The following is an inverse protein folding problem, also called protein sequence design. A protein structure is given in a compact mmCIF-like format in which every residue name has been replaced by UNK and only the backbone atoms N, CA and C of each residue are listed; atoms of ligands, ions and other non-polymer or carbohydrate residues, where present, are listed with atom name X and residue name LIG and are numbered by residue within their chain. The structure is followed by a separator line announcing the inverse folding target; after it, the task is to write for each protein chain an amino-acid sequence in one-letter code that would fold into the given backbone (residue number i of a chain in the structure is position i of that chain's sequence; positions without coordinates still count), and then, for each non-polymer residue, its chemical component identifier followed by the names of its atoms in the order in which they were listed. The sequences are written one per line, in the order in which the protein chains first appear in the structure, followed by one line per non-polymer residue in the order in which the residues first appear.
data_IF_035329201955
#
_entry.id   IF_035329201955
#
_cell.length_a   1.000
_cell.length_b   1.000
_cell.length_c   1.000
_cell.angle_alpha   90.00
_cell.angle_beta   90.00
_cell.angle_gamma   90.00
#
_symmetry.space_group_name_H-M   'P 1'
#
loop_
_entity.id
_entity.type
_entity.pdbx_description
1 polymer ?
#
# COMPACT_ATOMS: atom_id res chain seq x y z
N UNK A 1 46.10 10.98 -35.73
CA UNK A 1 46.15 10.31 -34.44
C UNK A 1 45.03 10.93 -33.79
N UNK A 2 44.12 11.44 -33.36
CA UNK A 2 42.77 11.76 -32.81
C UNK A 2 42.58 11.07 -31.42
N UNK A 3 43.07 11.59 -30.34
CA UNK A 3 42.49 11.05 -28.87
C UNK A 3 40.60 11.19 -28.68
N UNK A 4 40.50 10.26 -29.33
CA UNK A 4 38.77 10.12 -28.51
C UNK A 4 38.78 9.77 -27.17
N UNK A 5 39.23 10.59 -26.23
CA UNK A 5 38.33 10.33 -24.87
C UNK A 5 36.47 10.30 -25.09
N UNK A 6 36.19 8.81 -24.42
CA UNK A 6 35.08 8.69 -24.71
C UNK A 6 34.65 8.97 -23.02
N UNK A 7 34.09 10.02 -22.84
CA UNK A 7 33.30 10.46 -21.10
C UNK A 7 32.56 9.12 -21.02
N UNK A 8 32.69 8.11 -20.37
CA UNK A 8 31.13 7.45 -19.82
C UNK A 8 30.85 8.28 -18.90
N UNK A 9 29.96 8.41 -19.07
CA UNK A 9 28.88 9.31 -18.18
C UNK A 9 27.99 8.26 -17.06
N UNK A 10 28.58 7.93 -16.14
CA UNK A 10 27.92 6.46 -15.19
C UNK A 10 26.39 7.28 -14.52
N UNK A 11 25.53 6.72 -15.10
CA UNK A 11 24.17 7.94 -14.57
C UNK A 11 23.55 6.69 -13.52
N UNK A 12 24.12 7.49 -12.45
CA UNK A 12 24.17 6.51 -10.91
C UNK A 12 22.69 6.52 -10.97
N UNK A 13 21.70 5.63 -11.38
CA UNK A 13 20.21 5.49 -11.05
C UNK A 13 19.99 5.09 -9.26
N UNK A 14 19.48 6.06 -8.73
CA UNK A 14 19.38 6.23 -7.89
C UNK A 14 17.94 5.26 -6.78
N UNK A 15 18.40 4.40 -6.26
CA UNK A 15 17.46 2.72 -5.98
C UNK A 15 17.53 3.38 -4.55
N UNK A 16 16.22 4.61 -4.50
CA UNK A 16 15.63 5.15 -2.99
C UNK A 16 14.43 4.31 -2.68
N UNK A 17 14.00 3.56 -1.56
CA UNK A 17 13.74 2.35 -1.57
C UNK A 17 11.88 2.52 -1.30
N UNK A 18 11.24 2.25 -2.58
CA UNK A 18 9.83 1.75 -2.62
C UNK A 18 9.43 0.72 -1.43
N UNK A 19 10.32 -0.46 -1.12
CA UNK A 19 9.83 -0.87 0.25
C UNK A 19 9.73 -0.70 1.39
N UNK A 20 10.26 0.83 1.94
CA UNK A 20 10.33 1.61 3.22
C UNK A 20 8.45 1.88 3.11
N UNK A 21 8.29 2.28 2.08
CA UNK A 21 6.88 3.46 1.76
C UNK A 21 5.82 2.19 1.80
N UNK A 22 5.77 0.71 1.24
CA UNK A 22 5.22 0.43 1.67
C UNK A 22 4.70 -0.36 2.73
N UNK A 23 5.98 -1.44 3.66
CA UNK A 23 6.25 -1.08 4.96
C UNK A 23 5.30 -0.19 6.63
N UNK A 24 5.33 1.00 5.76
CA UNK A 24 5.04 2.25 6.32
C UNK A 24 3.78 1.90 5.96
N UNK A 25 3.16 1.93 5.10
CA UNK A 25 1.13 1.89 4.77
C UNK A 25 0.87 0.74 5.15
N UNK A 26 1.19 -0.36 5.09
CA UNK A 26 0.81 -1.56 5.69
C UNK A 26 0.51 -1.57 7.68
N UNK A 27 1.82 -1.06 8.19
CA UNK A 27 1.88 -1.04 9.38
C UNK A 27 0.92 0.39 9.54
N UNK A 28 0.58 1.02 8.90
CA UNK A 28 -0.68 2.19 9.18
C UNK A 28 -2.14 1.62 9.20
N UNK A 29 -2.27 1.09 8.03
CA UNK A 29 -3.51 0.03 7.84
C UNK A 29 -3.80 -0.62 8.68
N UNK A 30 -2.86 -1.26 9.13
CA UNK A 30 -2.96 -3.11 10.28
C UNK A 30 -3.42 -2.01 11.39
N UNK A 31 -3.18 -0.72 11.56
CA UNK A 31 -3.14 0.05 13.04
C UNK A 31 -4.93 0.61 13.03
N UNK A 32 -5.58 0.76 11.61
CA UNK A 32 -6.31 2.22 11.42
C UNK A 32 -7.69 1.18 11.45
N UNK A 33 -7.25 -0.57 10.72
CA UNK A 33 -7.95 -1.35 11.16
C UNK A 33 -8.41 -2.20 12.87
N UNK A 34 -7.18 -2.05 13.64
CA UNK A 34 -7.16 -2.62 14.63
C UNK A 34 -7.88 -1.49 15.74
N UNK A 35 -7.90 -0.01 15.33
CA UNK A 35 -8.18 0.97 16.04
C UNK A 35 -10.04 0.66 16.05
N UNK A 36 -10.26 0.06 14.66
CA UNK A 36 -11.75 0.42 14.60
C UNK A 36 -12.04 -1.22 15.64
N UNK A 37 -11.70 -1.93 15.86
CA UNK A 37 -11.79 -2.99 16.40
C UNK A 37 -11.78 -4.14 15.47
N UNK A 38 -11.13 -4.00 14.38
CA UNK A 38 -11.56 -5.58 13.79
C UNK A 38 -9.60 -6.04 13.89
N UNK A 39 -9.62 -7.37 13.78
CA UNK A 39 -8.20 -8.09 14.06
C UNK A 39 -7.20 -7.66 12.10
N UNK A 40 -6.30 -7.27 12.51
CA UNK A 40 -5.13 -7.57 12.02
C UNK A 40 -3.74 -7.08 12.40
N UNK A 41 -2.88 -8.59 12.63
CA UNK A 41 -1.73 -7.98 12.89
C UNK A 41 -0.85 -7.84 12.17
N UNK A 42 -0.92 -8.65 10.61
CA UNK A 42 -0.22 -8.04 9.81
C UNK A 42 -0.67 -7.53 8.22
N UNK A 43 -0.45 -6.59 7.68
CA UNK A 43 -1.36 -6.24 5.90
C UNK A 43 -0.23 -7.15 5.13
N UNK A 44 -1.07 -8.24 4.52
CA UNK A 44 -0.35 -9.05 3.56
C UNK A 44 -0.19 -8.75 2.05
N UNK A 45 -1.53 -7.98 1.93
CA UNK A 45 -2.20 -7.56 0.78
C UNK A 45 -3.13 -6.24 0.55
N UNK A 46 -2.85 -5.78 -0.15
CA UNK A 46 -3.38 -4.19 -0.41
C UNK A 46 -3.74 -3.91 -1.62
N UNK A 47 -5.18 -3.97 -2.15
CA UNK A 47 -6.08 -3.66 -3.75
C UNK A 47 -6.46 -2.74 -3.68
N UNK A 48 -6.87 -1.74 -4.79
CA UNK A 48 -7.78 -0.78 -5.26
C UNK A 48 -9.27 -1.48 -5.81
N UNK A 49 -10.46 -1.65 -5.29
CA UNK A 49 -11.00 -2.28 -6.22
C UNK A 49 -11.57 -1.32 -6.94
N UNK A 50 -10.80 -1.46 -8.42
CA UNK A 50 -11.66 -0.33 -9.35
C UNK A 50 -13.03 -0.22 -9.68
N UNK A 51 -13.66 -1.56 -9.81
CA UNK A 51 -15.17 -1.78 -9.86
C UNK A 51 -15.88 -1.12 -8.77
N UNK A 52 -15.18 -1.10 -8.31
CA UNK A 52 -16.35 -0.71 -6.72
C UNK A 52 -15.98 1.09 -6.27
N UNK A 53 -14.74 1.52 -6.92
CA UNK A 53 -14.19 2.85 -6.70
C UNK A 53 -14.44 3.95 -7.64
N UNK A 54 -14.89 5.16 -6.84
CA UNK A 54 -15.52 5.67 -8.56
C UNK A 54 -14.25 7.09 -7.73
N UNK A 55 -13.78 8.69 -8.29
CA UNK A 55 -13.39 9.47 -8.24
C UNK A 55 -13.13 10.29 -6.85
N UNK A 56 -14.91 10.05 -6.40
CA UNK A 56 -15.04 10.64 -4.79
C UNK A 56 -14.24 9.54 -3.93
N UNK A 57 -14.65 8.24 -3.67
CA UNK A 57 -14.96 6.93 -3.12
C UNK A 57 -13.80 5.90 -3.31
N UNK A 58 -12.97 5.45 -2.84
CA UNK A 58 -11.63 4.57 -2.86
C UNK A 58 -12.53 3.08 -2.37
N UNK A 59 -12.62 1.96 -3.25
CA UNK A 59 -12.91 0.62 -1.91
C UNK A 59 -11.55 0.11 -2.63
N UNK A 60 -11.01 -0.27 -0.98
CA UNK A 60 -9.35 -0.95 -0.94
C UNK A 60 -9.91 -2.31 -0.38
N UNK A 61 -9.36 -3.45 -0.70
CA UNK A 61 -9.55 -4.42 -0.33
C UNK A 61 -8.09 -5.17 0.49
N UNK A 62 -8.07 -5.06 1.66
CA UNK A 62 -7.05 -5.49 2.51
C UNK A 62 -7.15 -6.84 3.05
N UNK A 63 -5.89 -7.30 2.95
CA UNK A 63 -5.56 -8.95 3.62
C UNK A 63 -5.52 -8.62 4.99
N UNK A 64 -5.18 -8.99 5.88
CA UNK A 64 -4.68 -9.76 7.18
C UNK A 64 -4.57 -11.04 7.39
N UNK A 65 -2.98 -10.82 7.46
CA UNK A 65 -2.51 -12.66 7.92
C UNK A 65 -1.64 -12.59 9.24
N UNK A 66 -1.70 -13.68 10.06
CA UNK A 66 -0.92 -13.56 10.49
C UNK A 66 -0.01 -15.07 10.79
N UNK A 67 0.00 -16.00 9.80
CA UNK A 67 0.61 -17.51 9.30
C UNK A 67 -0.74 -18.54 10.00
N UNK A 68 -1.56 -18.02 10.94
CA UNK A 68 -2.66 -19.27 10.81
C UNK A 68 -3.96 -18.70 11.28
N UNK A 69 -4.57 -17.16 10.55
CA UNK A 69 -5.15 -16.35 10.77
C UNK A 69 -5.46 -15.57 9.57
N UNK A 70 -6.75 -15.78 9.08
CA UNK A 70 -6.94 -14.76 7.69
C UNK A 70 -8.34 -14.01 7.51
N UNK A 71 -7.93 -13.16 7.46
CA UNK A 71 -9.05 -12.26 7.48
C UNK A 71 -8.71 -10.76 6.17
N UNK A 72 -10.09 -10.52 5.55
CA UNK A 72 -10.19 -9.59 3.80
C UNK A 72 -11.17 -8.86 4.56
N UNK A 73 -11.01 -7.71 4.30
CA UNK A 73 -11.14 -6.10 4.68
C UNK A 73 -11.44 -5.43 3.86
N UNK A 74 -12.88 -4.70 3.38
CA UNK A 74 -13.50 -3.77 2.68
C UNK A 74 -12.91 -2.65 3.22
N UNK A 75 -12.49 -1.68 3.10
CA UNK A 75 -11.79 0.18 3.86
C UNK A 75 -12.64 0.63 2.54
N UNK A 76 -13.30 1.66 2.78
CA UNK A 76 -14.27 2.77 1.76
C UNK A 76 -13.14 4.21 2.61
N UNK A 77 -12.68 4.54 1.51
CA UNK A 77 -12.08 5.71 1.80
C UNK A 77 -12.66 6.70 0.85
N UNK A 78 -12.93 8.06 1.30
CA UNK A 78 -13.55 9.22 0.91
C UNK A 78 -12.13 9.97 0.14
N UNK A 79 -12.88 10.97 -0.87
CA UNK A 79 -12.24 11.98 -1.06
C UNK A 79 -10.65 12.71 -0.54
N UNK A 80 -11.08 12.85 0.58
CA UNK A 80 -10.52 13.38 1.89
C UNK A 80 -9.35 12.43 2.47
N UNK A 81 -9.40 11.25 1.35
CA UNK A 81 -8.13 10.18 2.08
C UNK A 81 -8.45 9.83 3.45
N UNK A 82 -10.11 9.58 3.97
CA UNK A 82 -9.91 9.25 5.01
C UNK A 82 -10.94 7.99 5.12
N UNK A 83 -10.55 7.09 5.66
CA UNK A 83 -11.41 6.07 6.23
C UNK A 83 -13.00 5.84 6.60
N UNK A 84 -13.88 5.79 6.04
CA UNK A 84 -15.86 6.18 6.39
C UNK A 84 -16.22 4.76 6.91
N UNK A 85 -15.49 3.68 6.21
CA UNK A 85 -15.89 2.25 6.96
C UNK A 85 -15.22 1.56 6.52
N UNK A 86 -15.15 0.06 7.22
CA UNK A 86 -14.41 -0.95 7.14
C UNK A 86 -15.16 -2.27 7.46
N UNK A 87 -15.11 -3.21 6.86
CA UNK A 87 -16.46 -4.41 6.64
C UNK A 87 -15.28 -5.27 6.02
N UNK A 88 -15.71 -6.41 7.76
CA UNK A 88 -15.15 -7.77 7.23
C UNK A 88 -15.82 -8.39 6.18
N UNK A 89 -15.26 -9.10 5.21
CA UNK A 89 -15.43 -10.30 4.00
C UNK A 89 -15.72 -11.50 4.38
#
# INVERSE_FOLDING_TARGET
MDRMRVVATVVALALFPATAYADMMERRTARIIRNAGHWCDRVSDLQLDKRKSTPERRVVLVTCYDIRHFAQYELVVGGDNKVRSIKKM
#
